data_IF_631320383570
#
_entry.id   IF_631320383570
#
_cell.length_a   1.000
_cell.length_b   1.000
_cell.length_c   1.000
_cell.angle_alpha   90.00
_cell.angle_beta   90.00
_cell.angle_gamma   90.00
#
_symmetry.space_group_name_H-M   'P 1'
#
loop_
_entity.id
_entity.type
_entity.pdbx_description
1 polymer ?
#
# COMPACT_ATOMS: atom_id res chain seq x y z
N UNK A 1 -1.42 -5.60 20.67
CA UNK A 1 -2.81 -4.92 20.47
C UNK A 1 -3.99 -5.96 20.07
N UNK A 2 -5.04 -6.29 21.03
CA UNK A 2 -5.65 -7.29 20.95
C UNK A 2 -7.08 -7.38 19.66
N UNK A 3 -7.57 -8.48 19.44
CA UNK A 3 -8.47 -8.94 18.78
C UNK A 3 -10.05 -7.50 18.44
N UNK A 4 -9.31 -7.31 19.89
CA UNK A 4 -10.60 -5.88 19.84
C UNK A 4 -10.53 -4.84 19.44
N UNK A 5 -8.99 -4.34 18.27
CA UNK A 5 -8.90 -3.43 17.44
C UNK A 5 -9.87 -3.56 16.10
N UNK A 6 -9.76 -5.02 15.39
CA UNK A 6 -10.36 -5.50 14.51
C UNK A 6 -12.27 -4.97 14.69
N UNK A 7 -12.35 -5.71 15.75
CA UNK A 7 -13.89 -5.37 15.60
C UNK A 7 -13.92 -3.71 16.00
N UNK A 8 -13.50 -2.84 16.60
CA UNK A 8 -13.45 -0.78 16.67
C UNK A 8 -13.66 -0.93 14.84
N UNK A 9 -12.66 -0.98 13.90
CA UNK A 9 -12.58 -1.20 12.13
C UNK A 9 -13.80 -1.51 12.08
N UNK A 10 -14.72 -2.77 12.17
CA UNK A 10 -15.82 -2.95 11.57
C UNK A 10 -17.16 -2.77 11.90
N UNK A 11 -16.81 -2.03 13.26
CA UNK A 11 -17.71 -0.89 14.10
C UNK A 11 -17.88 0.49 13.50
N UNK A 12 -16.63 1.06 12.94
CA UNK A 12 -16.85 1.80 12.51
C UNK A 12 -17.26 2.40 10.97
N UNK A 13 -16.67 1.43 10.24
CA UNK A 13 -17.75 0.59 8.71
C UNK A 13 -19.50 0.85 9.17
N UNK A 14 -20.12 0.65 10.02
CA UNK A 14 -21.54 0.79 10.38
C UNK A 14 -21.52 1.78 10.43
N UNK A 15 -21.29 2.71 10.24
CA UNK A 15 -22.01 3.68 10.98
C UNK A 15 -22.22 4.97 9.62
N UNK A 16 -22.52 5.17 8.36
CA UNK A 16 -23.12 5.87 8.59
C UNK A 16 -23.32 5.49 6.35
N UNK A 17 -25.42 5.78 6.45
CA UNK A 17 -25.96 5.03 5.54
C UNK A 17 -25.64 6.20 4.13
N UNK A 18 -24.89 7.10 4.07
CA UNK A 18 -25.47 8.57 3.26
C UNK A 18 -24.35 8.51 1.95
N UNK A 19 -23.21 7.68 1.33
CA UNK A 19 -22.85 7.88 0.71
C UNK A 19 -22.65 6.81 -0.13
N UNK A 20 -22.94 6.98 -1.73
CA UNK A 20 -23.15 5.56 -2.76
C UNK A 20 -21.81 4.54 -2.59
N UNK A 21 -20.29 5.81 -2.77
CA UNK A 21 -19.33 5.25 -2.47
C UNK A 21 -18.80 3.95 -1.46
N UNK A 22 -19.29 4.10 -0.28
CA UNK A 22 -19.06 2.83 0.90
C UNK A 22 -19.70 1.64 0.39
N UNK A 23 -20.90 1.89 -0.09
CA UNK A 23 -21.49 0.63 -0.53
C UNK A 23 -20.56 -0.46 -1.29
N UNK A 24 -20.43 0.13 -2.70
CA UNK A 24 -19.24 -0.12 -3.88
C UNK A 24 -18.19 -0.74 -3.18
N UNK A 25 -17.38 0.05 -2.28
CA UNK A 25 -16.19 -0.61 -1.67
C UNK A 25 -16.61 -2.00 -0.57
N UNK A 26 -17.55 -1.62 0.25
CA UNK A 26 -18.12 -2.91 1.18
C UNK A 26 -18.33 -4.75 0.19
N UNK A 27 -19.09 -3.80 -1.22
CA UNK A 27 -19.78 -4.94 -2.02
C UNK A 27 -18.51 -5.46 -2.69
N UNK A 28 -17.23 -4.90 -3.11
CA UNK A 28 -16.07 -5.49 -3.65
C UNK A 28 -15.30 -6.42 -2.38
N UNK A 29 -15.41 -5.74 -1.35
CA UNK A 29 -14.78 -6.24 0.11
C UNK A 29 -15.46 -7.21 0.13
N UNK A 30 -17.05 -7.72 0.43
CA UNK A 30 -17.52 -8.75 1.03
C UNK A 30 -17.37 -9.72 -0.57
N UNK A 31 -17.24 -9.40 -1.76
CA UNK A 31 -17.39 -10.52 -2.87
C UNK A 31 -16.36 -11.29 -2.83
N UNK A 32 -15.14 -10.87 -2.00
CA UNK A 32 -13.65 -11.04 -1.85
C UNK A 32 -12.94 -12.44 -1.16
N UNK A 33 -14.25 -12.30 0.06
CA UNK A 33 -14.31 -13.00 1.48
C UNK A 33 -14.75 -14.00 1.00
N UNK A 34 -15.76 -14.84 0.43
CA UNK A 34 -16.36 -16.13 -0.15
C UNK A 34 -15.51 -16.85 -0.81
N UNK A 35 -14.45 -16.23 -1.72
CA UNK A 35 -13.93 -16.84 -2.59
C UNK A 35 -12.78 -17.67 -2.58
N UNK A 36 -12.65 -17.94 -1.09
CA UNK A 36 -11.40 -18.68 -1.24
C UNK A 36 -11.47 -19.96 0.07
N UNK A 37 -13.16 -20.17 0.29
CA UNK A 37 -13.12 -21.43 1.03
C UNK A 37 -14.06 -22.54 0.49
N UNK A 38 -13.89 -23.66 -0.30
CA UNK A 38 -13.92 -25.01 -0.20
C UNK A 38 -13.47 -25.86 -1.18
N UNK A 39 -12.33 -26.31 -1.32
CA UNK A 39 -11.70 -27.58 -1.41
C UNK A 39 -12.36 -28.35 -0.39
N UNK A 40 -13.06 -29.15 -0.98
CA UNK A 40 -13.61 -30.95 -0.07
C UNK A 40 -13.57 -32.11 -1.32
N UNK A 41 -12.76 -32.96 -0.79
CA UNK A 41 -12.73 -34.22 -0.94
C UNK A 41 -14.19 -34.89 -1.41
N UNK A 42 -14.20 -35.24 -2.69
CA UNK A 42 -15.33 -36.02 -3.27
C UNK A 42 -15.27 -37.40 -2.53
N UNK A 43 -16.05 -38.06 -1.56
CA UNK A 43 -16.20 -39.60 -1.35
C UNK A 43 -17.66 -39.59 -2.57
N UNK A 44 -17.09 -41.05 -3.63
CA UNK A 44 -18.49 -41.03 -4.29
C UNK A 44 -19.25 -41.80 -3.21
N UNK A 45 -20.83 -41.71 -3.41
CA UNK A 45 -21.58 -42.73 -3.14
C UNK A 45 -22.57 -42.90 -3.92
N UNK A 46 -22.86 -44.11 -4.86
CA UNK A 46 -23.76 -44.85 -5.37
C UNK A 46 -24.97 -45.22 -4.44
N UNK A 47 -25.99 -44.84 -5.06
CA UNK A 47 -27.64 -45.29 -4.52
C UNK A 47 -28.38 -45.16 -5.82
N UNK A 48 -29.20 -46.05 -6.17
CA UNK A 48 -29.76 -46.33 -7.00
C UNK A 48 -31.55 -46.04 -6.88
N UNK A 49 -32.04 -45.33 -7.68
CA UNK A 49 -33.47 -45.88 -7.56
C UNK A 49 -34.59 -44.66 -7.28
N UNK A 50 -35.37 -43.96 -8.20
CA UNK A 50 -36.65 -43.94 -8.47
C UNK A 50 -37.27 -42.78 -9.36
N UNK A 51 -37.88 -43.03 -10.63
CA UNK A 51 -38.43 -41.80 -10.92
C UNK A 51 -39.64 -41.38 -9.92
N UNK A 52 -39.66 -39.86 -10.07
CA UNK A 52 -41.35 -38.93 -9.88
C UNK A 52 -40.95 -37.81 -10.91
N UNK A 53 -41.42 -37.72 -11.45
CA UNK A 53 -42.08 -36.76 -12.35
C UNK A 53 -42.70 -35.98 -12.26
N UNK A 54 -41.80 -34.58 -11.10
CA UNK A 54 -42.88 -33.39 -10.77
C UNK A 54 -42.15 -32.16 -11.49
N UNK A 55 -41.89 -31.07 -12.02
CA UNK A 55 -42.50 -29.74 -12.13
C UNK A 55 -40.56 -29.75 -11.73
N UNK A 56 -39.52 -29.04 -13.06
CA UNK A 56 -38.01 -28.46 -13.03
C UNK A 56 -38.45 -26.75 -12.54
N UNK A 57 -38.66 -26.52 -11.24
CA UNK A 57 -38.23 -25.31 -11.25
C UNK A 57 -36.96 -24.62 -11.44
N UNK A 58 -36.50 -23.59 -12.34
CA UNK A 58 -35.00 -23.77 -13.33
C UNK A 58 -34.68 -23.13 -11.85
N UNK A 59 -33.82 -23.25 -10.76
CA UNK A 59 -33.32 -22.87 -9.60
C UNK A 59 -31.99 -22.39 -10.39
N UNK A 60 -32.12 -20.85 -10.31
CA UNK A 60 -30.99 -20.02 -10.66
C UNK A 60 -29.76 -20.76 -10.38
N UNK A 61 -29.15 -20.62 -11.78
CA UNK A 61 -27.60 -21.20 -12.09
C UNK A 61 -26.78 -19.81 -11.86
N UNK A 62 -27.10 -19.19 -11.32
CA UNK A 62 -26.29 -17.75 -11.19
C UNK A 62 -24.98 -18.26 -10.09
N UNK A 63 -25.34 -19.17 -8.97
CA UNK A 63 -24.38 -19.45 -7.87
C UNK A 63 -23.72 -20.18 -8.64
N UNK A 64 -23.79 -21.22 -9.27
CA UNK A 64 -22.87 -22.55 -9.82
C UNK A 64 -22.15 -21.61 -11.01
N UNK A 65 -22.71 -20.57 -11.73
CA UNK A 65 -21.93 -19.68 -13.00
C UNK A 65 -20.84 -18.94 -12.52
N UNK A 66 -21.66 -18.01 -10.79
CA UNK A 66 -20.29 -17.89 -10.49
C UNK A 66 -19.25 -18.35 -9.73
N UNK A 67 -19.79 -19.92 -9.43
CA UNK A 67 -18.61 -20.60 -9.02
C UNK A 67 -17.44 -20.90 -9.86
N UNK A 68 -17.98 -20.91 -10.99
CA UNK A 68 -17.12 -21.79 -12.17
C UNK A 68 -17.01 -20.51 -12.94
N UNK A 69 -16.82 -19.39 -12.97
CA UNK A 69 -15.94 -18.07 -13.27
C UNK A 69 -15.02 -17.70 -12.48
N UNK A 70 -15.20 -17.91 -11.29
CA UNK A 70 -14.13 -18.06 -10.14
C UNK A 70 -13.39 -19.53 -9.81
N UNK A 71 -13.72 -20.43 -10.32
CA UNK A 71 -12.89 -21.52 -10.76
C UNK A 71 -11.85 -21.26 -12.13
N UNK A 72 -12.44 -20.84 -12.56
CA UNK A 72 -11.47 -20.31 -14.03
C UNK A 72 -10.15 -19.22 -13.73
N UNK A 73 -10.82 -18.47 -13.41
CA UNK A 73 -10.46 -17.33 -12.52
C UNK A 73 -8.96 -17.37 -11.31
N UNK A 74 -9.38 -18.83 -10.81
CA UNK A 74 -8.02 -19.23 -9.89
C UNK A 74 -7.36 -20.04 -10.56
N UNK A 75 -7.23 -20.86 -11.92
CA UNK A 75 -6.54 -21.33 -12.46
C UNK A 75 -5.31 -20.78 -12.76
N UNK A 76 -4.10 -21.56 -12.63
CA UNK A 76 -2.67 -21.41 -12.94
C UNK A 76 -2.38 -22.13 -13.57
N UNK A 77 -1.11 -22.05 -14.39
CA UNK A 77 -0.49 -22.78 -15.34
C UNK A 77 0.59 -23.03 -14.50
N UNK A 78 0.60 -24.91 -14.42
CA UNK A 78 1.93 -25.40 -13.38
C UNK A 78 2.79 -25.51 -14.15
N UNK A 79 2.81 -25.15 -15.49
CA UNK A 79 4.42 -24.57 -16.27
C UNK A 79 4.84 -23.86 -15.73
N UNK A 80 4.13 -22.76 -15.71
CA UNK A 80 5.24 -21.05 -14.82
C UNK A 80 4.84 -21.21 -13.45
N UNK A 81 3.66 -21.58 -13.05
CA UNK A 81 3.78 -21.27 -11.30
C UNK A 81 3.41 -22.75 -10.34
N UNK A 82 3.85 -23.09 -9.83
CA UNK A 82 4.14 -24.00 -9.13
C UNK A 82 3.50 -23.57 -7.43
N UNK A 83 2.18 -24.11 -7.35
CA UNK A 83 1.86 -23.94 -5.76
C UNK A 83 2.81 -24.34 -4.69
N UNK A 84 2.40 -23.90 -3.50
CA UNK A 84 3.03 -24.40 -2.56
C UNK A 84 2.46 -25.49 -1.64
N UNK A 85 3.05 -26.77 -2.29
CA UNK A 85 2.62 -27.76 -1.08
C UNK A 85 2.18 -28.02 0.39
N UNK A 86 2.70 -27.06 1.19
CA UNK A 86 2.90 -27.17 2.75
C UNK A 86 1.31 -26.06 2.93
N UNK A 87 0.98 -26.54 3.92
CA UNK A 87 0.06 -25.35 4.08
C UNK A 87 0.30 -24.42 5.17
N UNK A 88 1.99 -24.40 6.02
CA UNK A 88 1.87 -23.64 7.13
C UNK A 88 3.46 -23.00 6.01
N UNK A 89 3.79 -21.76 6.28
CA UNK A 89 4.75 -21.14 6.25
C UNK A 89 5.21 -20.06 7.61
N UNK A 90 6.51 -20.60 7.95
CA UNK A 90 7.08 -19.59 8.80
C UNK A 90 8.60 -18.62 8.54
N UNK A 91 8.42 -17.01 8.97
CA UNK A 91 8.83 -16.42 8.37
C UNK A 91 9.41 -15.34 9.25
N UNK A 92 11.07 -14.84 9.21
CA UNK A 92 11.10 -13.93 9.94
C UNK A 92 11.47 -12.68 8.67
N UNK A 93 11.00 -11.61 9.31
CA UNK A 93 11.29 -10.45 8.03
C UNK A 93 11.59 -9.32 9.34
N UNK A 94 12.50 -8.40 8.47
CA UNK A 94 13.13 -7.09 8.96
C UNK A 94 12.97 -6.12 7.77
N UNK A 95 11.74 -5.26 8.40
CA UNK A 95 11.52 -3.81 7.36
C UNK A 95 11.76 -2.70 7.76
N UNK A 96 12.32 -1.63 6.92
CA UNK A 96 13.56 -0.78 7.54
C UNK A 96 12.29 0.65 6.46
N UNK A 97 11.52 1.42 7.41
CA UNK A 97 11.01 2.70 6.56
C UNK A 97 11.85 3.45 6.00
N UNK A 98 11.66 3.88 5.06
CA UNK A 98 12.61 4.94 4.03
C UNK A 98 11.11 5.93 3.72
N UNK A 99 10.71 7.21 4.30
CA UNK A 99 9.90 7.89 3.83
C UNK A 99 10.60 9.26 3.44
N UNK A 100 9.60 10.59 2.80
CA UNK A 100 10.05 11.60 2.72
C UNK A 100 8.84 12.49 2.51
N UNK A 101 8.63 13.67 2.69
CA UNK A 101 7.77 14.73 2.18
C UNK A 101 8.92 15.68 2.45
N UNK A 102 8.31 16.53 1.11
CA UNK A 102 8.96 17.49 0.42
C UNK A 102 7.78 19.01 0.02
N UNK A 103 8.30 19.65 0.66
CA UNK A 103 7.41 21.15 0.21
C UNK A 103 8.10 22.17 -0.37
N UNK A 104 7.31 22.14 -1.51
CA UNK A 104 8.18 23.39 -2.97
C UNK A 104 7.00 24.18 -3.17
N UNK A 105 7.51 25.99 -2.68
CA UNK A 105 6.89 26.87 -3.46
C UNK A 105 7.51 27.45 -4.17
N UNK A 106 6.79 28.38 -5.57
CA UNK A 106 7.05 28.86 -6.28
C UNK A 106 6.02 30.54 -6.34
N UNK A 107 7.40 31.03 -6.47
CA UNK A 107 6.58 32.92 -6.18
C UNK A 107 6.95 33.35 -8.26
N UNK A 108 6.33 34.49 -7.91
CA UNK A 108 5.68 35.26 -9.55
C UNK A 108 7.14 35.35 -10.35
N UNK A 109 8.34 35.52 -9.40
CA UNK A 109 9.84 35.72 -10.52
C UNK A 109 10.17 34.13 -10.58
N UNK A 110 9.63 33.07 -10.33
CA UNK A 110 10.24 31.91 -10.72
C UNK A 110 11.22 31.43 -9.65
N UNK A 111 11.74 31.98 -8.46
CA UNK A 111 12.37 31.76 -7.40
C UNK A 111 11.21 30.66 -6.76
N UNK A 112 12.03 29.74 -6.25
CA UNK A 112 11.60 28.18 -5.88
C UNK A 112 12.30 28.01 -4.30
N UNK A 113 11.39 28.29 -3.63
CA UNK A 113 12.20 27.54 -1.56
C UNK A 113 11.13 26.04 -1.81
N UNK A 114 12.09 25.22 -1.24
CA UNK A 114 12.12 23.95 -1.24
C UNK A 114 12.77 22.99 0.49
N UNK A 115 11.46 22.61 0.53
CA UNK A 115 12.06 22.03 2.17
C UNK A 115 11.93 20.44 2.09
N UNK A 116 12.72 19.60 2.53
CA UNK A 116 12.84 18.24 2.24
C UNK A 116 13.13 17.64 4.18
N UNK A 117 11.95 16.62 4.52
CA UNK A 117 11.77 16.31 5.66
C UNK A 117 12.23 14.85 5.55
N UNK A 118 12.72 13.95 6.42
CA UNK A 118 12.64 12.43 6.50
C UNK A 118 12.66 12.51 8.16
N UNK A 119 11.37 11.81 8.19
CA UNK A 119 11.25 10.92 9.48
C UNK A 119 12.58 10.07 10.16
N UNK A 120 12.92 9.75 11.00
CA UNK A 120 13.98 8.95 11.37
C UNK A 120 13.66 8.01 11.11
N UNK A 121 14.63 7.26 10.36
CA UNK A 121 14.46 5.54 9.99
C UNK A 121 13.90 4.82 10.95
N UNK A 122 13.27 3.67 10.89
CA UNK A 122 12.86 2.73 11.54
C UNK A 122 13.70 1.38 11.39
N UNK A 123 14.11 0.82 12.27
CA UNK A 123 14.09 -0.35 11.85
C UNK A 123 13.23 -1.87 12.57
N UNK A 124 12.60 -2.30 12.03
CA UNK A 124 11.29 -3.13 12.45
C UNK A 124 11.63 -5.10 11.96
N UNK A 125 11.78 -5.32 13.32
CA UNK A 125 11.75 -7.36 12.85
C UNK A 125 10.68 -7.72 13.66
N UNK A 126 10.64 -8.93 12.85
CA UNK A 126 9.04 -9.75 13.70
C UNK A 126 8.96 -11.47 13.09
N UNK A 127 8.35 -11.98 13.39
CA UNK A 127 8.12 -13.10 12.29
C UNK A 127 6.69 -12.74 12.16
N UNK A 128 6.75 -13.90 11.04
CA UNK A 128 5.37 -13.92 10.35
C UNK A 128 5.55 -15.19 10.35
N UNK A 129 3.86 -15.59 10.25
CA UNK A 129 3.16 -17.29 10.29
C UNK A 129 2.21 -17.10 8.86
N UNK A 130 2.06 -18.11 8.10
CA UNK A 130 1.30 -17.86 6.80
C UNK A 130 0.52 -19.46 7.08
N UNK A 131 -0.43 -19.21 6.93
CA UNK A 131 -1.23 -20.36 6.53
C UNK A 131 -2.10 -19.91 4.90
N UNK A 132 -1.52 -21.37 4.17
CA UNK A 132 -1.92 -21.11 2.67
C UNK A 132 -1.93 -19.64 2.10
N UNK A 133 -2.63 -18.88 1.76
CA UNK A 133 -2.45 -17.87 0.95
C UNK A 133 -2.92 -15.99 2.52
N UNK A 134 -3.26 -16.82 3.72
CA UNK A 134 -3.26 -15.69 4.62
C UNK A 134 -1.75 -15.61 5.61
N UNK A 135 -1.20 -14.17 5.43
CA UNK A 135 -0.10 -14.13 6.38
C UNK A 135 -0.64 -13.06 7.84
N UNK A 136 -0.09 -13.68 8.29
CA UNK A 136 -0.16 -12.84 9.85
C UNK A 136 1.25 -12.50 10.41
N UNK A 137 1.85 -11.51 10.78
CA UNK A 137 2.85 -11.05 11.53
C UNK A 137 2.89 -9.87 12.20
N UNK A 138 3.75 -9.58 12.93
CA UNK A 138 4.28 -8.51 13.99
C UNK A 138 5.19 -8.24 13.82
N UNK A 139 5.65 -6.96 13.85
CA UNK A 139 6.66 -6.25 13.81
C UNK A 139 7.22 -5.28 14.99
N UNK A 140 8.42 -5.44 15.63
CA UNK A 140 8.71 -4.31 16.77
C UNK A 140 10.05 -3.18 16.10
N UNK A 141 9.78 -2.00 16.48
CA UNK A 141 11.03 -1.35 15.94
C UNK A 141 11.66 -1.27 17.24
N UNK A 142 13.30 -1.79 17.39
CA UNK A 142 14.15 -1.77 17.83
C UNK A 142 14.62 -0.58 18.32
N UNK A 143 14.72 0.18 17.72
CA UNK A 143 15.30 1.80 17.46
C UNK A 143 14.04 2.10 18.67
N UNK A 144 12.86 2.03 18.43
CA UNK A 144 12.09 3.08 19.26
C UNK A 144 11.24 2.75 20.71
N UNK A 145 11.91 1.63 20.88
CA UNK A 145 11.18 1.11 22.41
C UNK A 145 10.64 1.63 22.96
N UNK A 146 11.56 2.92 23.38
CA UNK A 146 11.66 4.03 24.92
C UNK A 146 10.53 5.14 24.13
N UNK A 147 10.63 5.46 22.95
CA UNK A 147 9.94 6.48 21.85
C UNK A 147 8.51 5.72 21.69
N UNK A 148 7.55 4.65 22.45
CA UNK A 148 6.68 4.58 21.76
C UNK A 148 5.33 5.24 21.62
N UNK A 149 4.43 5.62 20.94
CA UNK A 149 3.23 6.53 21.22
C UNK A 149 3.72 7.89 20.25
N UNK A 150 4.47 8.44 19.83
CA UNK A 150 4.51 9.45 18.46
C UNK A 150 4.44 8.80 17.13
N UNK A 151 4.52 7.52 17.09
CA UNK A 151 4.56 7.33 15.21
C UNK A 151 4.05 6.36 15.55
N UNK A 152 3.13 5.92 14.67
CA UNK A 152 2.25 4.54 14.25
C UNK A 152 2.28 4.11 12.68
N UNK A 153 2.75 3.18 12.56
CA UNK A 153 2.99 3.13 11.13
C UNK A 153 2.26 1.55 10.90
N UNK A 154 1.25 1.33 9.98
CA UNK A 154 0.26 -0.08 10.04
C UNK A 154 0.76 -0.30 8.17
N UNK A 155 0.69 -1.58 7.66
CA UNK A 155 0.76 -1.58 6.18
C UNK A 155 0.54 -3.12 6.23
N UNK A 156 -0.33 -3.39 5.36
CA UNK A 156 -0.76 -4.67 4.90
C UNK A 156 -0.98 -5.06 3.23
N UNK A 157 -0.10 -5.95 2.53
CA UNK A 157 -0.27 -6.48 1.67
C UNK A 157 -0.72 -7.63 1.32
N UNK A 158 -2.07 -8.04 0.62
CA UNK A 158 -2.46 -9.30 0.16
C UNK A 158 -2.17 -9.52 -1.54
N UNK A 159 -1.94 -10.45 -1.34
CA UNK A 159 -0.95 -10.70 -3.00
C UNK A 159 -1.94 -12.18 -3.25
N UNK A 160 -2.54 -12.17 -3.93
CA UNK A 160 -3.53 -13.17 -4.72
C UNK A 160 -3.29 -12.86 -6.61
N UNK A 161 -3.50 -14.54 -6.93
CA UNK A 161 -2.68 -14.46 -8.51
C UNK A 161 -3.57 -13.33 -9.53
N UNK A 162 -4.53 -13.21 -8.99
CA UNK A 162 -5.67 -12.26 -10.05
C UNK A 162 -5.93 -10.73 -9.49
N UNK A 163 -5.64 -10.87 -7.78
CA UNK A 163 -6.16 -9.65 -7.73
C UNK A 163 -5.23 -9.33 -6.61
N UNK A 164 -4.44 -7.99 -6.29
CA UNK A 164 -3.54 -7.55 -4.97
C UNK A 164 -4.02 -6.27 -4.43
N UNK A 165 -4.08 -6.13 -3.33
CA UNK A 165 -4.40 -4.94 -2.35
C UNK A 165 -3.02 -4.69 -1.25
N UNK A 166 -3.07 -2.87 -1.37
CA UNK A 166 -1.97 -2.86 -0.47
C UNK A 166 -2.90 -1.88 0.41
N UNK A 167 -2.66 -1.69 1.84
CA UNK A 167 -2.81 -0.71 2.72
C UNK A 167 -2.13 -0.68 3.59
N UNK A 168 -2.44 1.06 3.54
CA UNK A 168 -1.17 1.75 4.55
C UNK A 168 -1.91 2.91 5.45
N UNK A 169 -1.82 2.21 6.74
CA UNK A 169 -1.66 3.48 7.79
C UNK A 169 -0.43 4.42 7.96
N UNK A 170 -0.05 5.66 8.33
CA UNK A 170 0.90 6.13 8.55
C UNK A 170 0.28 7.47 9.43
N UNK A 171 0.75 7.71 11.00
CA UNK A 171 0.94 9.00 11.67
C UNK A 171 2.08 8.94 12.59
N UNK A 172 2.40 9.93 11.65
CA UNK A 172 4.13 10.38 12.28
C UNK A 172 3.99 11.69 13.26
N UNK A 173 4.10 12.06 13.99
CA UNK A 173 3.74 13.68 15.03
C UNK A 173 5.38 13.94 15.80
N UNK A 174 6.07 14.97 14.48
CA UNK A 174 6.66 15.58 14.95
C UNK A 174 8.49 14.76 15.27
N UNK A 175 8.57 13.54 14.49
CA UNK A 175 9.66 12.62 14.67
C UNK A 175 10.38 13.50 13.32
N UNK A 176 10.78 14.26 12.93
CA UNK A 176 11.28 14.89 11.26
C UNK A 176 12.24 15.21 11.60
N UNK A 177 13.39 14.99 10.63
CA UNK A 177 14.39 15.96 10.53
C UNK A 177 14.60 16.38 8.85
N UNK A 178 14.89 17.77 9.28
CA UNK A 178 15.41 18.75 8.61
C UNK A 178 16.45 17.73 7.35
N UNK A 179 16.39 17.71 5.90
CA UNK A 179 17.54 16.82 5.09
C UNK A 179 18.32 17.98 4.24
N UNK A 180 17.30 18.68 3.46
CA UNK A 180 17.46 19.75 2.81
C UNK A 180 17.01 20.52 2.40
N UNK A 181 17.60 22.57 2.38
CA UNK A 181 16.85 23.68 1.99
C UNK A 181 16.95 24.31 1.19
N UNK A 182 16.59 24.81 0.18
CA UNK A 182 16.81 25.18 -1.05
C UNK A 182 16.07 26.26 -1.30
N UNK A 183 16.66 27.83 -2.17
CA UNK A 183 16.13 29.06 -2.42
C UNK A 183 16.04 29.82 -0.97
N UNK A 184 17.35 29.36 -0.21
CA UNK A 184 17.36 30.45 1.03
C UNK A 184 18.34 31.03 0.73
N UNK A 185 18.64 32.61 0.68
CA UNK A 185 20.20 33.32 0.89
C UNK A 185 21.20 32.77 1.67
N UNK A 186 22.10 32.81 1.37
CA UNK A 186 23.19 32.24 2.43
C UNK A 186 23.54 31.16 3.04
N UNK A 187 22.55 30.43 2.79
CA UNK A 187 22.53 28.65 3.44
C UNK A 187 22.53 27.74 2.05
N UNK A 188 23.61 26.79 2.66
CA UNK A 188 24.26 26.03 1.54
C UNK A 188 22.96 24.66 1.83
N UNK A 189 22.12 23.89 0.80
CA UNK A 189 21.08 22.60 1.01
C UNK A 189 21.66 21.66 1.91
N UNK A 190 22.58 21.95 2.60
CA UNK A 190 22.57 20.68 3.72
C UNK A 190 23.02 21.33 4.90
N UNK A 191 22.81 22.69 5.12
CA UNK A 191 23.42 23.12 5.92
C UNK A 191 22.69 22.69 7.65
N UNK A 192 21.28 22.40 7.57
CA UNK A 192 20.39 21.55 8.30
C UNK A 192 20.13 20.16 8.26
N UNK A 193 21.20 19.51 7.28
CA UNK A 193 21.00 17.95 7.09
C UNK A 193 20.80 17.25 8.84
N UNK A 194 20.06 16.54 9.30
CA UNK A 194 19.72 15.58 10.08
C UNK A 194 19.44 16.36 11.24
N UNK A 195 19.39 18.20 11.13
CA UNK A 195 18.37 18.82 11.95
C UNK A 195 17.15 18.48 12.65
N UNK A 196 17.03 18.51 13.87
CA UNK A 196 15.90 17.23 14.32
C UNK A 196 14.43 18.79 14.20
N UNK A 197 13.47 18.43 13.61
CA UNK A 197 12.86 19.29 13.29
C UNK A 197 10.65 18.43 13.87
N UNK A 198 10.42 19.09 14.75
CA UNK A 198 9.04 19.02 15.61
C UNK A 198 7.85 19.23 15.25
N UNK A 199 8.21 20.51 13.85
CA UNK A 199 6.55 20.86 13.58
C UNK A 199 6.39 20.59 12.62
N UNK A 200 6.46 19.27 12.12
CA UNK A 200 6.16 18.52 10.88
C UNK A 200 4.77 17.58 11.68
N UNK A 201 3.36 16.93 11.66
CA UNK A 201 2.65 16.15 11.74
C UNK A 201 2.64 15.68 10.67
N UNK A 202 2.29 14.47 10.01
CA UNK A 202 1.76 13.75 8.99
C UNK A 202 0.68 12.38 9.67
N UNK A 203 -0.33 12.34 8.91
CA UNK A 203 -1.27 11.42 8.84
C UNK A 203 -1.35 10.77 7.47
N UNK A 204 -1.35 9.68 6.92
CA UNK A 204 -1.97 9.16 5.74
C UNK A 204 -2.79 7.64 5.65
N UNK A 205 -4.02 7.54 5.36
CA UNK A 205 -4.45 6.08 5.16
C UNK A 205 -4.39 6.26 3.16
N UNK A 206 -3.75 5.28 2.95
CA UNK A 206 -3.56 4.57 1.54
C UNK A 206 -4.39 3.12 1.46
N UNK A 207 -4.88 2.94 0.00
CA UNK A 207 -5.79 2.30 -0.19
C UNK A 207 -5.57 1.73 -1.90
N UNK A 208 -4.87 1.06 -1.80
CA UNK A 208 -4.56 0.00 -3.59
C UNK A 208 -5.21 -0.56 -3.87
N UNK A 209 -5.90 -1.39 -4.86
CA UNK A 209 -6.58 -2.33 -5.24
C UNK A 209 -5.89 -2.20 -6.77
N UNK A 210 -5.74 -3.24 -7.25
CA UNK A 210 -5.23 -3.73 -8.63
C UNK A 210 -5.52 -5.20 -8.87
N UNK A 211 -5.77 -5.39 -10.06
CA UNK A 211 -5.78 -6.54 -11.06
C UNK A 211 -4.72 -7.24 -11.88
N UNK A 212 -4.40 -8.36 -12.12
CA UNK A 212 -3.36 -8.67 -12.27
C UNK A 212 -3.69 -9.83 -13.79
N UNK A 213 -3.72 -9.14 -15.14
CA UNK A 213 -4.26 -9.58 -16.14
C UNK A 213 -3.83 -11.15 -16.43
N UNK A 214 -2.33 -11.25 -16.74
CA UNK A 214 -1.81 -12.99 -17.04
C UNK A 214 -1.77 -13.76 -15.38
N UNK A 215 -2.36 -13.71 -14.74
CA UNK A 215 -2.67 -14.06 -13.32
C UNK A 215 -2.32 -15.52 -13.60
N UNK A 216 -2.36 -16.55 -14.96
CA UNK A 216 -2.10 -17.85 -14.89
C UNK A 216 -0.91 -17.89 -14.93
N UNK A 217 0.12 -17.33 -15.71
CA UNK A 217 1.49 -17.36 -15.69
C UNK A 217 2.12 -16.98 -15.11
N UNK A 218 1.84 -15.17 -14.36
CA UNK A 218 2.66 -14.35 -13.50
C UNK A 218 1.56 -14.50 -12.15
N UNK A 219 2.93 -14.35 -11.06
CA UNK A 219 2.37 -14.25 -9.40
C UNK A 219 3.30 -13.62 -8.88
N UNK A 220 2.42 -13.01 -8.23
CA UNK A 220 2.90 -11.69 -7.14
C UNK A 220 3.15 -11.99 -5.71
N UNK A 221 2.76 -13.24 -5.35
CA UNK A 221 3.03 -14.26 -4.36
C UNK A 221 4.04 -14.75 -4.24
N UNK A 222 4.62 -15.34 -5.45
CA UNK A 222 6.16 -16.08 -5.44
C UNK A 222 7.68 -14.53 -4.99
N UNK A 223 7.31 -13.77 -5.55
CA UNK A 223 8.00 -12.37 -5.44
C UNK A 223 7.70 -11.79 -3.81
N UNK A 224 6.86 -11.97 -3.18
CA UNK A 224 6.42 -10.77 -1.83
C UNK A 224 6.00 -11.51 -0.58
N UNK A 225 5.32 -12.77 -0.99
CA UNK A 225 4.69 -13.66 0.60
C UNK A 225 5.34 -14.69 0.07
N UNK A 226 5.80 -15.49 -1.12
CA UNK A 226 6.03 -16.66 -0.77
C UNK A 226 4.87 -17.75 -0.81
N UNK A 227 3.85 -17.66 -1.28
CA UNK A 227 3.06 -18.56 -1.17
C UNK A 227 2.80 -19.41 -2.13
N UNK A 228 3.87 -19.21 -3.60
CA UNK A 228 3.50 -19.81 -4.80
C UNK A 228 5.43 -19.73 -5.56
N UNK A 229 5.79 -20.57 -5.92
CA UNK A 229 6.92 -20.55 -6.89
C UNK A 229 6.66 -20.42 -8.10
N UNK A 230 7.46 -19.37 -8.79
CA UNK A 230 7.46 -18.51 -10.25
C UNK A 230 8.27 -19.41 -11.22
N UNK A 231 8.03 -20.43 -11.72
CA UNK A 231 9.05 -21.33 -12.22
C UNK A 231 10.05 -20.88 -13.82
N UNK A 232 9.02 -20.25 -14.31
CA UNK A 232 9.19 -19.72 -15.62
C UNK A 232 9.07 -18.23 -15.89
N UNK A 233 10.24 -17.40 -16.33
CA UNK A 233 9.36 -16.20 -16.69
C UNK A 233 8.41 -15.54 -17.33
N UNK A 234 7.46 -14.85 -16.74
CA UNK A 234 6.07 -14.00 -17.03
C UNK A 234 6.04 -12.60 -17.08
N UNK A 235 5.47 -12.39 -17.80
CA UNK A 235 4.73 -10.54 -17.34
C UNK A 235 3.26 -9.96 -17.58
N UNK A 236 2.81 -9.53 -17.29
CA UNK A 236 1.62 -9.26 -16.67
C UNK A 236 1.49 -7.77 -17.09
N UNK A 237 0.32 -7.03 -17.68
CA UNK A 237 -0.28 -5.58 -17.67
C UNK A 237 -1.30 -5.34 -16.10
N UNK A 238 -1.10 -4.52 -15.41
CA UNK A 238 -1.43 -4.18 -13.91
C UNK A 238 -2.68 -2.96 -14.37
N UNK A 239 -3.68 -2.96 -13.29
CA UNK A 239 -4.56 -2.17 -13.95
C UNK A 239 -5.39 -2.04 -12.33
N UNK A 240 -5.56 -0.56 -11.58
CA UNK A 240 -5.84 -0.93 -10.03
C UNK A 240 -6.79 0.77 -9.72
N UNK A 241 -7.15 1.02 -9.00
CA UNK A 241 -7.63 2.02 -7.97
C UNK A 241 -7.36 2.24 -6.61
N UNK A 242 -6.74 3.24 -6.85
CA UNK A 242 -6.07 3.98 -5.40
C UNK A 242 -6.80 5.03 -4.91
N UNK A 243 -7.31 5.05 -3.56
CA UNK A 243 -7.91 5.86 -2.31
C UNK A 243 -6.50 6.40 -1.69
N UNK A 244 -6.35 7.50 -0.94
CA UNK A 244 -5.74 8.19 -0.14
C UNK A 244 -6.04 9.07 0.51
N UNK A 245 -5.72 9.07 1.51
CA UNK A 245 -6.21 10.47 2.56
C UNK A 245 -5.01 10.84 3.23
N UNK A 246 -4.98 12.17 3.67
CA UNK A 246 -3.67 12.85 3.72
C UNK A 246 -3.99 14.03 4.86
N UNK A 247 -3.15 14.26 5.55
CA UNK A 247 -3.34 15.21 6.71
C UNK A 247 -2.23 15.64 7.17
N UNK A 248 -1.20 17.09 6.69
CA UNK A 248 -0.54 17.50 6.45
C UNK A 248 -0.13 18.76 7.58
N UNK A 249 0.27 18.72 8.81
CA UNK A 249 0.08 19.75 9.85
C UNK A 249 1.81 20.43 9.50
N UNK A 250 1.97 21.76 9.53
CA UNK A 250 3.47 22.15 8.73
C UNK A 250 3.18 23.46 9.94
N UNK A 251 4.31 23.82 11.33
CA UNK A 251 4.53 24.44 11.90
C UNK A 251 5.74 25.39 11.57
N UNK A 252 5.32 26.34 10.93
CA UNK A 252 6.70 26.88 10.10
C UNK A 252 7.45 27.86 11.28
N UNK A 253 6.90 28.52 12.17
CA UNK A 253 7.43 28.59 13.40
C UNK A 253 8.96 28.41 14.02
N UNK A 254 8.76 27.07 13.48
CA UNK A 254 10.07 25.96 14.04
C UNK A 254 10.85 25.62 13.48
N UNK A 255 10.91 26.40 12.46
CA UNK A 255 11.94 25.92 11.88
C UNK A 255 13.64 27.14 12.43
N UNK A 256 14.62 26.46 11.73
CA UNK A 256 15.62 27.20 12.11
C UNK A 256 16.00 28.81 11.94
N UNK A 257 15.28 29.93 13.23
CA UNK A 257 15.67 30.78 12.79
C UNK A 257 16.82 31.88 12.10
N UNK A 258 17.71 31.52 11.73
CA UNK A 258 18.95 31.11 10.65
C UNK A 258 18.48 31.14 9.27
N UNK A 259 17.36 30.12 9.60
CA UNK A 259 17.09 29.74 7.50
C UNK A 259 16.10 31.00 7.34
N UNK A 260 15.52 31.68 7.87
CA UNK A 260 14.18 32.39 7.19
C UNK A 260 14.93 34.11 7.52
N UNK A 261 16.03 34.20 8.46
CA UNK A 261 16.54 35.44 8.65
C UNK A 261 16.87 36.78 7.63
N UNK A 262 17.71 35.77 6.31
CA UNK A 262 17.78 36.56 4.74
C UNK A 262 16.90 36.47 4.28
N UNK A 263 15.88 35.01 3.71
CA UNK A 263 14.93 34.80 2.80
C UNK A 263 13.89 34.60 3.14
N UNK A 264 12.83 35.35 3.52
CA UNK A 264 11.43 35.21 4.12
C UNK A 264 10.85 34.02 3.87
N UNK A 265 10.53 33.45 4.20
CA UNK A 265 9.49 31.76 3.92
C UNK A 265 8.16 32.77 3.12
N UNK A 266 7.96 31.89 1.80
CA UNK A 266 6.83 32.15 0.99
C UNK A 266 5.78 31.75 1.58
N UNK A 267 4.79 32.53 1.43
CA UNK A 267 2.85 32.51 2.02
C UNK A 267 2.74 30.80 1.66
N UNK A 268 2.95 30.17 0.54
CA UNK A 268 2.69 29.09 0.04
C UNK A 268 3.12 28.45 1.14
N UNK A 269 4.32 28.29 1.50
CA UNK A 269 4.68 27.33 2.67
C UNK A 269 4.27 27.66 3.85
N UNK A 270 4.19 29.17 4.68
CA UNK A 270 3.65 29.08 5.89
C UNK A 270 2.02 28.42 5.71
N UNK A 271 1.54 28.30 4.87
CA UNK A 271 0.22 27.66 4.49
C UNK A 271 0.24 26.37 4.80
N UNK A 272 1.50 25.24 4.50
CA UNK A 272 1.31 23.96 3.83
C UNK A 272 0.38 23.48 4.87
N UNK A 273 -0.42 23.36 5.71
CA UNK A 273 -1.39 22.95 6.50
C UNK A 273 -2.52 22.27 5.76
N UNK A 274 -2.26 21.09 5.29
CA UNK A 274 -3.60 20.57 4.40
C UNK A 274 -4.28 19.02 4.52
N UNK A 275 -5.72 18.97 4.36
CA UNK A 275 -6.61 18.03 4.53
C UNK A 275 -6.42 17.58 3.23
N UNK A 276 -5.93 16.83 2.58
CA UNK A 276 -7.22 16.20 1.08
C UNK A 276 -7.30 14.55 0.86
N UNK A 277 -8.21 14.42 0.10
CA UNK A 277 -8.16 12.91 -0.54
C UNK A 277 -8.03 12.70 -1.97
N UNK A 278 -7.01 11.59 -2.45
CA UNK A 278 -7.45 11.55 -3.80
C UNK A 278 -7.52 10.15 -4.08
N UNK A 279 -8.57 10.46 -5.26
CA UNK A 279 -9.05 9.04 -5.97
C UNK A 279 -8.24 9.28 -7.37
N UNK A 280 -7.43 8.01 -7.11
CA UNK A 280 -6.50 7.88 -8.43
C UNK A 280 -6.74 6.29 -9.26
N UNK A 281 -6.58 6.41 -10.96
CA UNK A 281 -6.58 5.26 -11.28
C UNK A 281 -4.96 4.67 -11.59
N UNK A 282 -4.76 3.74 -11.62
CA UNK A 282 -3.33 3.03 -12.24
C UNK A 282 -3.43 2.03 -13.39
N UNK A 283 -2.48 2.00 -13.97
CA UNK A 283 -2.06 1.15 -15.08
C UNK A 283 -0.64 1.43 -15.15
N UNK A 284 0.32 -0.38 -15.34
CA UNK A 284 1.24 -0.39 -15.05
C UNK A 284 1.78 -1.77 -15.79
N UNK A 285 2.92 -2.22 -15.23
CA UNK A 285 3.01 -3.34 -16.23
C UNK A 285 4.36 -4.17 -14.95
N UNK A 286 3.82 -5.32 -14.73
CA UNK A 286 4.68 -6.52 -14.00
C UNK A 286 5.48 -7.21 -14.80
N UNK A 287 6.40 -7.83 -14.16
CA UNK A 287 7.53 -8.96 -14.72
C UNK A 287 8.11 -9.49 -13.70
N UNK A 288 8.19 -11.05 -13.96
CA UNK A 288 8.85 -12.10 -13.21
C UNK A 288 9.52 -12.51 -13.64
N UNK A 289 11.13 -12.33 -13.49
CA UNK A 289 12.06 -12.85 -14.55
C UNK A 289 13.08 -13.83 -13.50
N UNK A 290 12.75 -15.42 -13.71
CA UNK A 290 13.18 -16.79 -13.47
C UNK A 290 14.57 -17.02 -14.34
N UNK A 291 15.58 -16.45 -13.49
CA UNK A 291 17.13 -16.31 -13.89
C UNK A 291 17.70 -17.29 -13.70
N UNK A 292 17.99 -18.10 -12.58
CA UNK A 292 18.49 -19.18 -12.05
C UNK A 292 17.12 -20.35 -11.59
N UNK A 293 17.63 -21.56 -11.43
CA UNK A 293 17.34 -21.95 -10.52
C UNK A 293 17.32 -22.08 -9.09
N UNK A 294 15.48 -21.41 -9.04
CA UNK A 294 15.38 -20.90 -7.71
C UNK A 294 15.32 -19.65 -7.34
N UNK A 295 15.94 -18.81 -8.30
CA UNK A 295 15.91 -17.49 -8.32
C UNK A 295 15.28 -16.75 -8.73
N UNK A 296 14.60 -16.29 -8.42
CA UNK A 296 13.66 -14.67 -8.97
C UNK A 296 13.68 -13.59 -8.90
N UNK A 297 13.80 -12.53 -9.96
CA UNK A 297 14.35 -11.41 -9.70
C UNK A 297 12.51 -10.74 -10.41
N UNK A 298 12.09 -10.05 -9.49
CA UNK A 298 10.72 -9.53 -10.02
C UNK A 298 10.75 -7.80 -10.09
N UNK A 299 9.91 -6.99 -10.89
CA UNK A 299 9.82 -5.93 -10.97
C UNK A 299 8.72 -5.77 -11.25
N UNK A 300 8.19 -4.38 -11.12
CA UNK A 300 6.38 -3.23 -11.72
C UNK A 300 6.84 -2.38 -11.24
N UNK A 301 5.89 -1.61 -12.31
CA UNK A 301 5.77 0.07 -12.29
C UNK A 301 4.73 0.39 -12.49
N UNK A 302 3.49 1.20 -11.82
CA UNK A 302 2.31 1.30 -11.48
C UNK A 302 2.31 2.83 -11.58
N UNK A 303 1.90 3.67 -12.59
CA UNK A 303 2.05 4.82 -12.34
C UNK A 303 0.60 5.36 -11.83
N UNK A 304 0.17 6.12 -11.83
CA UNK A 304 -0.77 6.46 -10.98
C UNK A 304 -1.77 8.23 -11.84
N UNK A 305 -2.79 8.01 -11.99
CA UNK A 305 -3.52 9.56 -12.66
C UNK A 305 -4.71 9.40 -11.77
N UNK A 306 -5.29 10.80 -10.77
CA UNK A 306 -6.22 10.97 -10.38
C UNK A 306 -6.37 12.48 -9.88
N UNK A 307 -7.69 12.60 -9.10
CA UNK A 307 -7.83 14.23 -8.58
C UNK A 307 -7.82 13.88 -7.02
N UNK A 308 -7.45 15.46 -6.53
CA UNK A 308 -7.37 15.49 -5.29
C UNK A 308 -8.60 16.21 -4.63
N UNK A 309 -8.97 16.03 -4.17
CA UNK A 309 -10.23 17.01 -3.39
C UNK A 309 -9.30 17.20 -1.81
N UNK A 310 -9.60 18.31 -1.70
CA UNK A 310 -8.77 19.18 -0.95
C UNK A 310 -10.36 19.74 0.02
N UNK A 311 -10.06 19.65 1.32
CA UNK A 311 -11.24 19.97 2.36
C UNK A 311 -10.79 21.02 3.20
N UNK A 312 -11.45 22.45 2.26
CA UNK A 312 -11.26 23.51 2.70
C UNK A 312 -11.40 23.59 4.73
N UNK A 313 -10.69 24.56 5.47
CA UNK A 313 -10.55 24.70 6.70
C UNK A 313 -11.48 25.90 6.32
N UNK A 314 -12.96 26.05 7.29
CA UNK A 314 -13.54 27.28 7.18
C UNK A 314 -12.91 27.81 7.80
N UNK A 315 -12.46 29.15 6.97
CA UNK A 315 -11.85 30.08 8.05
C UNK A 315 -13.48 31.28 8.34
N UNK A 316 -13.61 31.72 9.49
CA UNK A 316 -14.75 32.35 9.57
C UNK A 316 -14.86 33.59 8.79
N UNK A 317 -15.99 33.50 8.53
CA UNK A 317 -16.23 34.90 7.49
C UNK A 317 -15.90 34.80 6.10
N UNK A 318 -15.36 33.48 5.24
CA UNK A 318 -15.24 33.43 4.32
C UNK A 318 -16.06 32.05 3.68
N UNK A 319 -16.69 32.54 2.21
CA UNK A 319 -17.28 31.27 1.99
C UNK A 319 -16.56 30.38 1.45
N UNK A 320 -17.25 28.77 1.66
CA UNK A 320 -15.88 27.67 1.86
C UNK A 320 -15.89 27.80 0.06
N UNK A 321 -13.94 27.75 -0.33
CA UNK A 321 -13.82 27.69 -1.59
C UNK A 321 -14.32 26.40 -2.18
N UNK A 322 -14.88 26.55 -3.65
CA UNK A 322 -15.41 25.31 -3.69
C UNK A 322 -14.28 24.19 -3.98
N UNK A 323 -14.37 22.89 -3.48
CA UNK A 323 -13.34 22.03 -3.54
C UNK A 323 -12.98 21.92 -5.12
N UNK A 324 -11.77 22.62 -5.12
CA UNK A 324 -10.76 22.48 -5.82
C UNK A 324 -10.35 21.19 -6.51
N UNK A 325 -10.63 20.72 -7.24
CA UNK A 325 -10.28 19.19 -7.45
C UNK A 325 -8.93 19.38 -8.39
N UNK A 326 -7.92 19.41 -7.95
CA UNK A 326 -6.49 19.27 -8.46
C UNK A 326 -6.35 18.27 -9.18
N UNK A 327 -5.45 17.98 -10.12
CA UNK A 327 -4.79 16.49 -10.60
C UNK A 327 -3.38 16.18 -10.00
N UNK A 328 -3.73 15.15 -9.62
CA UNK A 328 -2.38 14.41 -8.89
C UNK A 328 -1.80 13.45 -9.93
N UNK A 329 -0.59 13.38 -9.66
CA UNK A 329 0.86 11.77 -10.85
C UNK A 329 0.74 10.83 -9.47
N UNK A 330 1.64 9.57 -9.42
CA UNK A 330 2.04 9.50 -8.57
C UNK A 330 2.03 7.94 -8.99
N UNK A 331 3.23 6.88 -8.16
CA UNK A 331 3.49 5.83 -9.05
C UNK A 331 3.38 4.62 -7.54
N UNK A 332 3.57 3.43 -7.73
CA UNK A 332 3.41 2.49 -6.94
C UNK A 332 4.80 1.29 -7.95
N UNK A 333 6.02 1.39 -7.10
CA UNK A 333 7.05 0.87 -7.63
C UNK A 333 7.47 -0.24 -6.47
N UNK A 334 7.53 -2.02 -7.23
CA UNK A 334 8.16 -2.86 -6.60
C UNK A 334 9.53 -3.26 -7.02
N UNK A 335 9.88 -4.50 -6.45
CA UNK A 335 11.19 -4.60 -6.86
C UNK A 335 11.71 -5.71 -6.05
N UNK A 336 11.93 -7.18 -6.31
CA UNK A 336 11.91 -8.07 -5.07
C UNK A 336 13.55 -8.95 -5.91
N UNK A 337 14.27 -9.59 -5.26
CA UNK A 337 15.03 -10.54 -5.34
C UNK A 337 14.69 -11.70 -4.11
N UNK A 338 14.29 -13.23 -4.75
CA UNK A 338 13.71 -14.14 -4.02
C UNK A 338 14.89 -15.55 -4.18
N UNK A 339 15.59 -15.95 -3.73
CA UNK A 339 15.50 -17.34 -3.68
C UNK A 339 14.83 -18.31 -2.77
N UNK A 340 14.31 -19.46 -3.30
CA UNK A 340 13.18 -20.14 -2.90
C UNK A 340 13.37 -21.36 -3.46
N UNK A 341 13.70 -22.57 -2.56
CA UNK A 341 14.09 -23.53 -2.88
C UNK A 341 13.12 -24.88 -2.71
N UNK A 342 11.42 -24.08 -2.37
CA UNK A 342 10.16 -24.98 -2.12
C UNK A 342 10.51 -25.59 -0.46
N UNK A 343 11.74 -25.45 0.27
CA UNK A 343 11.50 -25.90 1.36
C UNK A 343 12.16 -24.43 2.22
N UNK A 344 12.67 -24.07 2.05
CA UNK A 344 13.01 -22.46 2.62
C UNK A 344 13.47 -21.68 1.47
N UNK A 345 13.52 -20.25 1.59
CA UNK A 345 13.48 -19.60 1.16
C UNK A 345 13.97 -18.20 2.04
N UNK A 346 14.54 -17.39 0.98
CA UNK A 346 15.23 -15.73 1.26
C UNK A 346 15.03 -14.94 0.34
N UNK A 347 14.94 -13.87 0.80
CA UNK A 347 14.63 -12.53 -0.14
C UNK A 347 14.48 -11.06 0.41
N UNK A 348 14.93 -10.48 -0.62
CA UNK A 348 14.75 -8.73 -0.42
C UNK A 348 13.72 -7.89 -1.24
N UNK A 349 12.72 -7.02 -0.65
CA UNK A 349 11.97 -6.60 -1.98
C UNK A 349 11.91 -4.93 -1.54
N UNK A 350 12.05 -4.39 -2.07
CA UNK A 350 11.55 -2.58 -2.03
C UNK A 350 10.28 -1.96 -2.61
N UNK A 351 9.48 -1.71 -1.71
CA UNK A 351 8.36 -0.96 -2.34
C UNK A 351 8.31 0.75 -2.25
N UNK A 352 8.23 1.28 -3.61
CA UNK A 352 7.98 2.54 -3.46
C UNK A 352 6.60 3.06 -3.53
N UNK A 353 6.02 3.98 -2.89
CA UNK A 353 4.73 5.02 -2.93
C UNK A 353 4.80 6.19 -3.41
N UNK A 354 5.05 6.67 -4.37
CA UNK A 354 4.68 8.45 -4.58
C UNK A 354 3.25 8.99 -4.26
N UNK A 355 2.93 10.08 -3.88
CA UNK A 355 2.16 10.62 -3.78
C UNK A 355 2.26 12.46 -4.18
N UNK A 356 1.90 12.62 -4.97
CA UNK A 356 1.72 13.93 -5.46
C UNK A 356 0.32 15.12 -4.99
N UNK A 357 0.76 15.79 -4.24
CA UNK A 357 0.07 17.20 -4.69
C UNK A 357 0.18 18.58 -4.66
N UNK A 358 0.01 19.21 -5.70
CA UNK A 358 -0.22 19.91 -6.53
C UNK A 358 -1.31 21.31 -6.29
N UNK A 359 -1.08 22.57 -5.75
CA UNK A 359 -1.87 23.74 -5.89
C UNK A 359 -1.01 24.75 -6.35
N UNK A 360 -1.84 25.86 -6.72
CA UNK A 360 -0.87 26.85 -7.76
C UNK A 360 0.23 27.86 -6.77
N UNK A 361 1.07 27.46 -7.24
CA UNK A 361 2.05 27.44 -6.55
C UNK A 361 3.22 27.37 -5.40
N UNK A 362 2.48 26.14 -5.16
CA UNK A 362 3.17 24.92 -4.02
C UNK A 362 2.45 23.39 -4.28
N UNK A 363 3.76 23.15 -4.37
CA UNK A 363 3.88 21.49 -4.57
C UNK A 363 4.60 20.31 -3.04
N UNK A 364 3.37 19.52 -2.80
CA UNK A 364 3.74 18.76 -1.63
C UNK A 364 4.14 17.68 -2.38
N UNK A 365 5.37 16.11 -2.06
CA UNK A 365 5.42 15.29 -2.59
C UNK A 365 5.99 14.40 -1.09
N UNK A 366 4.94 13.29 -1.29
CA UNK A 366 5.14 12.27 -0.32
C UNK A 366 5.83 11.19 -0.58
N UNK A 367 6.20 10.38 -0.15
CA UNK A 367 7.15 9.10 -0.78
C UNK A 367 7.43 8.25 0.58
N UNK A 368 6.37 6.73 0.38
CA UNK A 368 6.57 6.22 1.15
C UNK A 368 7.32 5.24 0.92
N UNK A 369 7.96 4.41 1.09
CA UNK A 369 8.98 3.27 0.98
C UNK A 369 9.25 2.00 2.07
N UNK A 370 9.44 1.47 1.76
CA UNK A 370 9.87 -0.30 2.56
C UNK A 370 10.85 -1.19 1.71
N UNK A 371 11.87 -1.31 2.60
CA UNK A 371 12.87 -2.63 2.28
C UNK A 371 12.43 -3.41 2.90
N UNK A 372 12.13 -4.74 2.79
CA UNK A 372 11.81 -5.97 3.51
C UNK A 372 12.79 -6.67 3.38
N UNK A 373 13.02 -7.34 3.81
CA UNK A 373 14.07 -8.76 4.27
C UNK A 373 13.71 -9.38 4.64
N UNK A 374 13.59 -10.89 4.16
CA UNK A 374 13.27 -12.15 5.20
C UNK A 374 13.82 -13.05 4.43
N UNK A 375 13.55 -14.09 5.67
CA UNK A 375 14.17 -15.36 5.00
C UNK A 375 12.79 -16.02 5.86
N UNK A 376 12.68 -17.76 4.96
CA UNK A 376 11.63 -18.79 5.74
C UNK A 376 11.57 -20.12 5.44
N UNK A 377 10.64 -20.64 5.98
CA UNK A 377 10.71 -22.23 5.33
C UNK A 377 9.18 -22.67 5.62
N UNK A 378 9.14 -23.57 4.56
CA UNK A 378 7.46 -24.63 4.70
C UNK A 378 7.54 -25.50 5.56
N UNK A 379 6.35 -25.68 6.30
CA UNK A 379 6.38 -26.87 7.29
C UNK A 379 4.61 -27.40 7.54
N UNK A 380 4.30 -28.64 7.33
CA UNK A 380 2.89 -29.15 7.27
C UNK A 380 2.12 -29.40 6.08
N UNK A 381 2.60 -30.61 5.83
CA UNK A 381 1.58 -31.24 4.66
C UNK A 381 0.24 -31.90 4.91
#
# INVERSE_FOLDING_TARGET
>A
MSIISLFSILRWLRFSPSHPCKKIIFLLFCLSIPLFGVSQTNQEQKSNGIVDTTLCVKKNNLGQRLKQIITRLNTIDTAYIEPNHYAWTAMMQNTNSLHFVSFSAIEKDKERQTLTFFPRPSFKIGPFLGWRWLFLGYTIDIGRIQKAGKNTEFSLSLYSNLVGGDFVYLKNKGDFQLQRTVGFQGVSPRTFHNKSFDGLQMYLISFNLYCIFNHKKFSYPAAYNQSTIQRKSAGTLLFGFRYDHQKLEFDYTKLPPTLTQRTPLFEQLKTANRTYSNYSISAGYAYNWAFARNCLLAGSFTPTIGLSLERGRKVAGTKPDAQAANLNLGFVGRVGLVWNTGRGFVGISYISQLYDYRRKGFTAINSVNFINTYAGFYFGK
#
